data_IF_982892350630
#
_entry.id   IF_982892350630
#
_cell.length_a   1.000
_cell.length_b   1.000
_cell.length_c   1.000
_cell.angle_alpha   90.00
_cell.angle_beta   90.00
_cell.angle_gamma   90.00
#
_symmetry.space_group_name_H-M   'P 1'
#
loop_
_entity.id
_entity.type
_entity.pdbx_description
1 polymer ?
#
# COMPACT_ATOMS: atom_id res chain seq x y z
N UNK A 1 -6.99 -12.10 1.23
CA UNK A 1 -8.70 -12.58 0.71
C UNK A 1 -8.43 -14.05 0.47
N UNK A 2 -7.23 -14.75 0.85
CA UNK A 2 -7.88 -16.03 1.20
C UNK A 2 -7.95 -17.07 2.51
N UNK A 3 -7.69 -16.01 3.93
CA UNK A 3 -7.81 -15.88 5.03
C UNK A 3 -9.23 -15.36 5.60
N UNK A 4 -10.01 -16.49 6.09
CA UNK A 4 -11.12 -16.25 6.30
C UNK A 4 -11.48 -15.91 7.36
N UNK A 5 -10.11 -15.69 8.63
CA UNK A 5 -10.49 -14.56 9.33
C UNK A 5 -10.17 -13.03 9.10
N UNK A 6 -9.14 -12.83 8.00
CA UNK A 6 -8.94 -12.12 8.27
C UNK A 6 -9.29 -10.85 6.77
N UNK A 7 -9.95 -11.52 5.59
CA UNK A 7 -11.23 -11.13 4.38
C UNK A 7 -11.74 -10.39 4.92
N UNK A 8 -12.91 -10.98 6.06
CA UNK A 8 -13.93 -10.08 5.95
C UNK A 8 -14.12 -8.72 6.71
N UNK A 9 -12.36 -8.76 7.12
CA UNK A 9 -12.09 -7.49 7.79
C UNK A 9 -11.11 -6.23 6.92
N UNK A 10 -10.87 -6.68 5.76
CA UNK A 10 -10.33 -5.96 4.81
C UNK A 10 -11.32 -4.99 4.37
N UNK A 11 -11.27 -3.75 4.20
CA UNK A 11 -11.03 -2.71 3.91
C UNK A 11 -10.63 -1.90 2.28
N UNK A 12 -10.23 -2.57 1.48
CA UNK A 12 -10.07 -1.75 0.05
C UNK A 12 -10.46 -0.52 -0.31
N UNK A 13 -9.57 0.51 0.18
CA UNK A 13 -9.84 1.69 0.09
C UNK A 13 -9.32 2.46 -1.49
N UNK A 14 -9.85 2.79 -2.59
CA UNK A 14 -9.85 3.64 -3.97
C UNK A 14 -10.13 4.25 -4.70
N UNK A 15 -9.16 5.19 -5.15
CA UNK A 15 -9.81 6.35 -6.12
C UNK A 15 -10.44 5.36 -7.20
N UNK A 16 -10.79 6.18 -8.11
CA UNK A 16 -11.23 5.66 -9.18
C UNK A 16 -10.32 4.57 -10.64
N UNK A 17 -8.93 4.40 -9.92
CA UNK A 17 -8.38 3.60 -10.48
C UNK A 17 -7.51 2.45 -10.14
N UNK A 18 -8.71 1.66 -9.84
CA UNK A 18 -7.99 -0.03 -9.54
C UNK A 18 -7.17 -0.70 -10.58
N UNK A 19 -7.66 -0.57 -12.05
CA UNK A 19 -6.36 -1.31 -12.56
C UNK A 19 -5.03 -0.68 -12.75
N UNK A 20 -5.04 0.41 -12.60
CA UNK A 20 -3.89 1.60 -12.66
C UNK A 20 -2.88 1.02 -11.69
N UNK A 21 -3.40 0.55 -10.30
CA UNK A 21 -3.04 -0.36 -9.35
C UNK A 21 -2.98 -1.88 -9.57
N UNK A 22 -3.50 -2.38 -10.39
CA UNK A 22 -3.39 -4.09 -10.23
C UNK A 22 -4.63 -4.65 -9.37
N UNK A 23 -5.30 -3.88 -9.30
CA UNK A 23 -6.79 -4.16 -8.20
C UNK A 23 -7.74 -4.52 -8.79
N UNK A 24 -8.22 -4.32 -10.23
CA UNK A 24 -9.25 -5.33 -10.86
C UNK A 24 -9.45 -6.11 -10.47
N UNK A 25 -8.81 -7.18 -9.90
CA UNK A 25 -9.28 -8.76 -9.67
C UNK A 25 -10.11 -8.55 -8.72
N UNK A 26 -10.51 -7.60 -7.84
CA UNK A 26 -11.29 -7.99 -6.28
C UNK A 26 -12.76 -7.36 -7.03
N UNK A 27 -13.03 -6.63 -8.61
CA UNK A 27 -14.18 -6.52 -8.69
C UNK A 27 -15.16 -7.78 -8.93
N UNK A 28 -14.88 -8.79 -9.39
CA UNK A 28 -15.63 -9.91 -9.19
C UNK A 28 -15.78 -10.69 -7.80
N UNK A 29 -14.66 -10.73 -7.07
CA UNK A 29 -14.35 -11.34 -6.00
C UNK A 29 -14.70 -11.06 -4.44
N UNK A 30 -14.86 -9.99 -4.51
CA UNK A 30 -15.09 -8.78 -3.57
C UNK A 30 -16.37 -7.84 -3.62
N UNK A 31 -16.27 -7.48 -4.67
CA UNK A 31 -17.30 -6.48 -5.36
C UNK A 31 -16.76 -5.03 -4.66
N UNK A 32 -17.44 -4.28 -5.60
CA UNK A 32 -17.01 -2.80 -5.14
C UNK A 32 -18.93 -2.21 -4.26
N UNK A 33 -18.48 -1.71 -3.30
CA UNK A 33 -19.66 -1.65 -2.51
C UNK A 33 -20.48 -0.27 -3.02
N UNK A 34 -21.98 -0.53 -3.15
CA UNK A 34 -22.90 0.29 -3.84
C UNK A 34 -24.00 0.10 -3.03
N UNK A 35 -24.74 0.84 -2.43
CA UNK A 35 -25.90 0.90 -1.08
C UNK A 35 -27.02 0.28 -2.12
N UNK A 36 -27.59 0.79 -3.18
CA UNK A 36 -28.62 0.02 -3.91
C UNK A 36 -28.20 -0.68 -4.99
N UNK A 37 -26.81 -1.52 -4.86
CA UNK A 37 -26.21 -2.35 -5.87
C UNK A 37 -26.43 -2.08 -7.58
N UNK A 38 -25.78 -3.25 -8.39
CA UNK A 38 -25.50 -2.27 -9.47
C UNK A 38 -26.39 -2.03 -10.23
N UNK A 39 -27.10 -0.42 -11.08
CA UNK A 39 -28.17 -0.26 -11.76
C UNK A 39 -27.57 -0.07 -13.48
N UNK A 40 -27.06 -0.36 -13.64
CA UNK A 40 -26.42 -0.24 -15.24
C UNK A 40 -25.42 -1.28 -15.27
N UNK A 41 -25.39 -1.46 -16.43
CA UNK A 41 -24.23 -2.44 -17.12
C UNK A 41 -22.86 -1.43 -17.91
N UNK A 42 -21.99 -2.23 -16.92
CA UNK A 42 -20.75 -1.83 -17.02
C UNK A 42 -20.14 -2.17 -18.95
N UNK A 43 -19.56 -0.84 -19.46
CA UNK A 43 -19.20 -1.32 -20.41
C UNK A 43 -18.31 -2.02 -21.17
N UNK A 44 -17.58 -2.65 -19.78
CA UNK A 44 -16.38 -3.63 -19.59
C UNK A 44 -17.40 -5.20 -19.53
N UNK A 45 -18.68 -4.98 -19.60
CA UNK A 45 -18.89 -6.25 -18.88
C UNK A 45 -18.52 -7.47 -19.67
N UNK A 46 -17.69 -7.68 -20.72
CA UNK A 46 -17.26 -8.99 -21.28
C UNK A 46 -15.96 -8.93 -21.03
N UNK A 47 -15.49 -8.85 -20.16
CA UNK A 47 -14.46 -8.58 -19.66
C UNK A 47 -14.09 -9.66 -18.44
N UNK A 48 -13.23 -10.68 -18.47
CA UNK A 48 -13.27 -11.19 -17.15
C UNK A 48 -13.20 -10.44 -16.04
N UNK A 49 -12.60 -9.04 -15.83
CA UNK A 49 -12.28 -8.74 -14.50
C UNK A 49 -13.13 -7.58 -14.38
N UNK A 50 -14.41 -7.57 -14.97
CA UNK A 50 -15.43 -6.60 -15.25
C UNK A 50 -16.05 -5.95 -13.98
N UNK A 51 -16.35 -4.90 -14.57
CA UNK A 51 -16.31 -3.69 -12.96
C UNK A 51 -17.90 -4.47 -12.26
N UNK A 52 -17.91 -4.52 -10.83
CA UNK A 52 -18.98 -4.89 -10.37
C UNK A 52 -19.24 -4.27 -8.61
N UNK A 53 -20.44 -3.45 -8.67
CA UNK A 53 -20.97 -3.26 -7.35
C UNK A 53 -22.19 -3.99 -6.79
N UNK A 54 -22.07 -3.88 -5.88
CA UNK A 54 -23.34 -4.54 -4.98
C UNK A 54 -23.38 -4.37 -3.03
N UNK A 55 -24.05 -4.40 -3.32
CA UNK A 55 -24.48 -4.10 -1.58
C UNK A 55 -23.58 -4.81 -0.58
N UNK A 56 -23.15 -5.91 -0.74
CA UNK A 56 -22.26 -6.69 0.13
C UNK A 56 -20.63 -6.67 -0.62
N UNK A 57 -20.31 -5.15 -1.25
CA UNK A 57 -19.47 -5.31 -1.73
C UNK A 57 -17.88 -5.00 -0.42
N UNK A 58 -17.04 -5.10 -0.96
CA UNK A 58 -16.09 -4.57 0.18
C UNK A 58 -15.45 -3.59 -0.30
N UNK A 59 -15.16 -3.59 -1.86
CA UNK A 59 -14.70 -2.21 -2.14
C UNK A 59 -15.01 -0.41 -2.13
N UNK A 60 -14.49 0.16 -1.20
CA UNK A 60 -14.84 1.43 -1.04
C UNK A 60 -13.72 2.32 -2.57
N UNK A 61 -14.96 2.38 -3.32
CA UNK A 61 -14.50 3.42 -4.63
C UNK A 61 -15.27 5.22 -4.25
N UNK A 62 -14.35 5.69 -4.26
CA UNK A 62 -14.38 7.01 -3.31
C UNK A 62 -14.02 7.98 -4.34
N UNK A 63 -14.02 7.83 -6.18
CA UNK A 63 -13.62 8.45 -7.00
C UNK A 63 -12.43 9.08 -6.45
N UNK A 64 -11.85 10.42 -7.56
CA UNK A 64 -10.82 11.24 -7.61
C UNK A 64 -11.05 11.99 -6.26
N UNK A 65 -11.15 11.27 -5.18
CA UNK A 65 -11.48 12.44 -3.85
C UNK A 65 -10.75 11.82 -2.21
N UNK A 66 -9.53 12.47 -2.96
CA UNK A 66 -8.38 11.76 -1.52
C UNK A 66 -8.81 12.23 -0.04
N UNK A 67 -9.23 13.51 0.28
CA UNK A 67 -10.10 13.61 1.12
C UNK A 67 -11.26 12.92 2.43
N UNK A 68 -12.13 12.43 0.90
CA UNK A 68 -13.02 11.43 1.14
C UNK A 68 -12.79 9.93 1.50
N UNK A 69 -11.60 9.57 0.39
CA UNK A 69 -11.09 8.18 0.62
C UNK A 69 -10.26 8.37 2.34
N UNK A 70 -9.60 9.43 2.58
CA UNK A 70 -8.98 9.24 3.59
C UNK A 70 -9.64 9.19 4.93
N UNK A 71 -10.77 9.78 5.06
CA UNK A 71 -12.02 9.65 5.67
C UNK A 71 -12.71 8.56 6.00
N UNK A 72 -13.15 7.75 5.07
CA UNK A 72 -13.35 6.62 5.10
C UNK A 72 -12.54 5.73 5.74
N UNK A 73 -11.23 5.80 5.19
CA UNK A 73 -10.19 5.19 5.90
C UNK A 73 -9.74 5.74 7.33
N UNK A 74 -9.76 6.53 8.03
CA UNK A 74 -9.68 6.84 9.48
C UNK A 74 -10.59 6.20 9.78
N UNK A 75 -12.65 6.04 9.38
CA UNK A 75 -13.50 5.91 10.26
C UNK A 75 -13.30 4.38 10.37
N UNK A 76 -12.77 3.30 9.26
CA UNK A 76 -12.59 2.06 9.48
C UNK A 76 -11.37 1.60 10.30
N UNK A 77 -10.28 2.67 9.89
CA UNK A 77 -9.07 2.10 10.93
C UNK A 77 -9.24 2.52 12.84
N UNK A 78 -10.51 3.38 12.71
CA UNK A 78 -10.78 3.70 14.36
C UNK A 78 -12.39 3.01 14.77
N UNK A 79 -12.60 1.96 13.72
CA UNK A 79 -13.97 1.26 14.16
C UNK A 79 -13.65 0.34 15.30
N UNK A 80 -12.48 0.26 15.98
CA UNK A 80 -12.40 -0.64 17.08
C UNK A 80 -12.58 -0.13 18.44
N UNK A 81 -12.57 1.72 18.44
CA UNK A 81 -12.96 2.49 19.30
C UNK A 81 -14.27 2.72 19.45
N UNK A 82 -14.81 3.12 18.35
CA UNK A 82 -16.09 3.49 17.89
C UNK A 82 -17.53 1.99 18.27
N UNK A 83 -16.69 1.06 17.42
CA UNK A 83 -18.22 -0.05 17.31
C UNK A 83 -17.47 -1.44 18.05
N UNK A 84 -16.26 -1.45 18.47
CA UNK A 84 -16.19 -3.28 19.00
C UNK A 84 -15.79 -3.77 17.59
N UNK A 85 -15.10 -3.09 16.66
CA UNK A 85 -14.96 -3.58 15.21
C UNK A 85 -13.71 -3.48 14.73
N UNK A 86 -12.98 -4.66 14.86
CA UNK A 86 -11.45 -4.47 14.11
C UNK A 86 -11.67 -5.08 12.59
N UNK A 87 -11.51 -3.40 11.96
CA UNK A 87 -11.18 -3.63 10.53
C UNK A 87 -9.91 -2.74 9.89
N UNK A 88 -9.43 -3.55 8.79
CA UNK A 88 -8.04 -3.71 8.24
C UNK A 88 -8.32 -2.61 7.21
N UNK A 89 -8.53 -1.23 6.88
CA UNK A 89 -8.45 -0.80 5.62
C UNK A 89 -7.14 -0.33 5.11
N UNK A 90 -6.83 -0.09 3.53
CA UNK A 90 -5.99 -0.23 3.18
C UNK A 90 -6.65 1.01 1.94
N UNK A 91 -5.99 1.98 2.06
CA UNK A 91 -6.30 2.55 1.39
C UNK A 91 -5.41 3.15 0.16
N UNK A 92 -5.45 3.17 -0.97
CA UNK A 92 -3.97 2.90 -2.46
C UNK A 92 -4.32 4.28 -3.67
N UNK A 93 -3.30 4.86 -3.15
CA UNK A 93 -3.54 6.41 -4.05
C UNK A 93 -2.02 6.66 -4.99
N UNK A 94 -2.28 7.46 -5.70
CA UNK A 94 -1.13 8.11 -6.17
C UNK A 94 0.13 8.70 -5.36
N UNK A 95 1.14 8.22 -5.17
CA UNK A 95 1.76 8.52 -4.38
C UNK A 95 2.43 10.11 -4.40
N UNK A 96 2.70 10.86 -5.32
CA UNK A 96 2.94 11.86 -5.87
C UNK A 96 1.82 13.37 -4.98
N UNK A 97 0.76 12.65 -5.15
CA UNK A 97 -0.51 13.30 -4.86
C UNK A 97 -0.87 13.38 -3.13
N UNK A 98 -0.62 11.98 -2.83
CA UNK A 98 -1.45 11.48 -1.17
C UNK A 98 -1.21 12.25 -0.30
N UNK A 99 -0.04 12.41 0.13
CA UNK A 99 0.20 13.18 1.41
C UNK A 99 0.33 14.66 1.27
N UNK A 100 0.46 15.07 0.06
CA UNK A 100 0.09 16.77 -0.07
C UNK A 100 -1.94 17.21 -0.33
N UNK A 101 -2.09 16.32 -0.56
CA UNK A 101 -3.87 16.20 0.04
C UNK A 101 -4.51 16.37 1.20
N UNK A 102 -4.02 14.80 1.59
CA UNK A 102 -4.06 14.07 3.07
C UNK A 102 -3.10 14.54 4.00
N UNK A 103 -2.40 15.58 4.27
CA UNK A 103 -1.31 15.60 5.12
C UNK A 103 -2.17 15.71 7.01
N UNK A 104 -2.69 17.05 6.67
CA UNK A 104 -3.79 16.94 8.19
C UNK A 104 -4.60 15.51 8.49
N UNK A 105 -5.46 15.04 7.43
CA UNK A 105 -6.09 13.92 7.93
C UNK A 105 -5.15 12.71 8.36
N UNK A 106 -3.98 12.71 8.08
CA UNK A 106 -3.08 11.75 8.28
C UNK A 106 -2.58 12.17 9.62
N UNK A 107 -2.50 13.58 10.02
CA UNK A 107 -1.85 13.68 11.09
C UNK A 107 -2.96 13.54 12.50
N UNK A 108 -4.40 13.81 11.57
CA UNK A 108 -5.55 13.87 12.52
C UNK A 108 -5.48 12.08 12.68
N UNK A 109 -5.54 11.39 11.86
CA UNK A 109 -5.35 9.51 11.85
C UNK A 109 -4.77 9.06 13.17
N UNK A 110 -3.13 9.68 12.85
CA UNK A 110 -2.10 9.53 13.78
C UNK A 110 -2.73 9.43 15.24
N UNK A 111 -3.19 11.02 15.79
CA UNK A 111 -3.69 11.36 16.85
C UNK A 111 -4.76 10.21 17.28
N UNK A 112 -6.14 9.36 16.36
CA UNK A 112 -6.61 9.21 16.57
C UNK A 112 -6.99 7.73 16.99
N UNK A 113 -4.99 7.55 16.81
CA UNK A 113 -4.47 5.69 16.92
C UNK A 113 -5.38 4.86 16.05
N UNK A 114 -5.15 5.72 14.63
CA UNK A 114 -6.22 5.10 13.53
C UNK A 114 -5.40 3.29 13.13
N UNK A 115 -5.32 2.35 12.66
CA UNK A 115 -4.65 0.70 12.52
C UNK A 115 -4.71 0.99 11.49
N UNK A 116 -4.05 0.69 10.13
CA UNK A 116 -4.32 0.21 8.70
C UNK A 116 -3.12 0.78 7.81
N UNK A 117 -3.20 0.64 6.51
CA UNK A 117 -2.38 0.75 5.54
C UNK A 117 -2.51 1.55 4.76
N UNK A 118 -1.60 2.80 4.21
CA UNK A 118 -1.92 3.68 3.20
C UNK A 118 -0.71 3.19 2.24
N UNK A 119 -1.24 3.10 1.04
CA UNK A 119 -0.32 2.52 -0.14
C UNK A 119 -0.18 3.34 -1.48
N UNK A 120 0.94 4.06 -1.13
CA UNK A 120 1.73 5.01 -2.63
C UNK A 120 1.95 4.42 -3.68
N UNK A 121 0.90 4.48 -4.35
CA UNK A 121 0.86 3.70 -6.05
C UNK A 121 1.69 4.54 -6.78
N UNK A 122 2.32 3.70 -7.79
CA UNK A 122 2.78 4.35 -9.04
C UNK A 122 4.08 5.29 -8.75
N UNK A 123 4.63 4.73 -7.32
CA UNK A 123 6.13 5.59 -6.29
C UNK A 123 7.24 5.26 -7.39
N UNK A 124 7.96 6.37 -7.74
CA UNK A 124 9.81 6.02 -8.55
C UNK A 124 9.31 6.78 -9.20
N UNK A 125 10.54 7.11 -10.03
CA UNK A 125 10.92 8.34 -11.15
C UNK A 125 11.26 7.47 -12.58
N UNK A 126 11.52 6.36 -12.63
CA UNK A 126 12.04 6.02 -13.54
C UNK A 126 11.40 4.60 -14.01
N UNK A 127 9.91 5.17 -13.77
CA UNK A 127 8.96 3.32 -14.52
C UNK A 127 7.71 4.73 -14.88
N UNK A 128 7.57 5.96 -14.78
CA UNK A 128 6.59 7.04 -15.09
C UNK A 128 7.10 8.02 -15.56
N UNK A 129 7.95 7.84 -17.26
CA UNK A 129 8.60 8.87 -17.93
C UNK A 129 7.69 9.36 -18.37
N UNK A 130 6.60 8.73 -18.98
CA UNK A 130 5.72 9.36 -19.92
C UNK A 130 4.30 10.15 -18.99
N UNK A 131 4.04 9.88 -18.04
CA UNK A 131 3.24 10.37 -16.60
C UNK A 131 3.34 11.99 -16.83
N UNK A 132 4.27 12.54 -17.09
CA UNK A 132 4.60 13.75 -16.63
C UNK A 132 4.95 13.83 -15.11
N UNK A 133 5.82 15.32 -14.68
CA UNK A 133 6.27 15.31 -13.46
C UNK A 133 5.01 15.56 -12.36
N UNK A 134 3.89 15.32 -12.62
CA UNK A 134 2.63 15.24 -11.69
C UNK A 134 2.95 14.00 -11.01
N UNK A 135 3.79 12.85 -11.54
CA UNK A 135 3.70 11.41 -11.66
C UNK A 135 4.42 11.24 -10.40
N UNK A 136 5.80 12.17 -10.88
CA UNK A 136 7.33 11.63 -9.76
C UNK A 136 7.70 11.93 -8.65
N UNK A 137 7.46 10.71 -8.03
CA UNK A 137 7.03 11.16 -6.54
C UNK A 137 8.63 11.02 -5.90
N UNK A 138 9.24 11.32 -5.16
CA UNK A 138 10.52 11.58 -4.59
C UNK A 138 10.83 11.83 -2.57
N UNK A 139 9.65 12.47 -2.51
CA UNK A 139 9.69 12.89 -1.49
C UNK A 139 8.23 12.81 -0.10
N UNK A 140 7.62 11.76 -0.85
CA UNK A 140 6.26 11.49 0.27
C UNK A 140 6.92 10.70 1.12
N UNK A 141 7.67 9.94 1.25
CA UNK A 141 8.41 9.32 2.23
C UNK A 141 8.86 10.60 3.73
N UNK A 142 9.49 11.79 2.53
CA UNK A 142 9.77 12.45 3.85
C UNK A 142 8.43 13.54 4.42
N UNK A 143 7.25 13.61 3.97
CA UNK A 143 6.66 14.55 4.66
C UNK A 143 5.62 13.50 5.18
N UNK A 144 5.95 11.91 5.16
CA UNK A 144 5.04 10.98 6.21
C UNK A 144 5.69 10.42 7.60
N UNK A 145 7.04 10.78 7.03
CA UNK A 145 8.14 10.67 8.35
C UNK A 145 7.58 11.90 9.54
N UNK A 146 7.21 12.94 9.26
CA UNK A 146 6.72 14.07 10.41
C UNK A 146 5.98 13.34 10.93
N UNK A 147 4.97 12.00 10.73
CA UNK A 147 3.79 11.50 11.63
C UNK A 147 4.54 10.98 12.75
N UNK A 148 4.83 10.82 13.96
CA UNK A 148 5.72 9.98 14.91
C UNK A 148 5.09 8.40 14.55
N UNK A 149 3.43 8.44 14.56
CA UNK A 149 3.68 6.82 14.77
C UNK A 149 3.35 6.00 13.01
N UNK A 150 3.62 6.98 12.04
CA UNK A 150 3.31 6.50 10.95
C UNK A 150 4.79 5.77 10.36
N UNK A 151 4.19 4.60 10.00
CA UNK A 151 5.85 3.47 9.96
C UNK A 151 5.76 3.30 8.35
N UNK A 152 7.32 4.14 8.10
CA UNK A 152 6.93 4.05 6.40
C UNK A 152 8.05 3.16 5.22
N UNK A 153 7.42 2.59 4.51
CA UNK A 153 8.57 1.58 3.74
C UNK A 153 8.83 2.05 1.93
N UNK A 154 9.72 1.99 1.82
CA UNK A 154 9.79 1.73 -0.46
C UNK A 154 10.25 0.38 -0.47
N UNK A 155 9.79 -0.37 -0.05
CA UNK A 155 10.60 -1.83 -1.11
C UNK A 155 10.05 -2.12 -2.48
N UNK A 156 11.08 -2.85 -2.69
CA UNK A 156 11.74 -2.82 -3.95
C UNK A 156 10.63 -4.59 -4.40
N UNK A 157 10.89 -5.50 -3.75
CA UNK A 157 10.46 -6.99 -3.84
C UNK A 157 9.52 -6.95 -3.36
N UNK A 158 8.55 -7.74 -4.02
CA UNK A 158 7.22 -8.29 -3.78
C UNK A 158 7.45 -9.12 -2.11
N UNK A 159 8.58 -10.03 -2.07
CA UNK A 159 8.98 -10.46 -0.62
C UNK A 159 8.98 -9.58 0.59
N UNK A 160 9.21 -8.41 0.22
CA UNK A 160 10.13 -7.21 1.32
C UNK A 160 8.16 -6.66 1.47
N UNK A 161 7.34 -6.59 0.75
CA UNK A 161 5.95 -6.36 0.73
C UNK A 161 5.10 -6.97 1.70
N UNK A 162 5.55 -8.63 1.48
CA UNK A 162 4.74 -9.49 2.22
C UNK A 162 5.21 -9.30 3.68
N UNK A 163 6.55 -9.37 4.02
CA UNK A 163 7.21 -9.09 4.75
C UNK A 163 6.46 -8.08 6.13
N UNK A 164 6.64 -6.55 5.58
CA UNK A 164 6.13 -5.72 6.12
C UNK A 164 4.50 -5.46 6.28
N UNK A 165 3.68 -5.91 5.63
CA UNK A 165 2.45 -6.18 5.54
C UNK A 165 2.11 -7.12 6.75
N UNK A 166 3.16 -8.43 6.85
CA UNK A 166 2.53 -9.20 7.98
C UNK A 166 3.18 -8.51 9.46
N UNK A 167 4.07 -7.62 8.98
CA UNK A 167 4.74 -7.24 10.61
C UNK A 167 3.72 -5.98 11.06
N UNK A 168 3.46 -5.64 9.98
CA UNK A 168 2.38 -4.16 10.24
C UNK A 168 0.92 -4.61 10.70
N UNK A 169 0.37 -5.79 10.46
CA UNK A 169 -0.73 -6.60 11.24
C UNK A 169 -0.69 -7.36 12.29
N UNK A 170 0.44 -7.45 12.76
CA UNK A 170 1.36 -8.34 13.97
C UNK A 170 1.16 -6.85 14.64
N UNK A 171 1.76 -5.71 14.70
CA UNK A 171 1.84 -4.61 15.79
C UNK A 171 0.49 -3.91 15.76
N UNK A 172 -0.37 -4.13 14.47
CA UNK A 172 -1.61 -3.02 14.72
C UNK A 172 -2.84 -3.72 15.56
N UNK A 173 -2.84 -5.37 15.04
CA UNK A 173 -4.05 -6.37 15.22
C UNK A 173 -3.58 -7.34 16.71
N UNK A 174 -2.43 -7.65 16.73
CA UNK A 174 -2.25 -8.52 17.79
C UNK A 174 -1.49 -7.93 18.82
N UNK A 175 -0.54 -7.01 18.37
CA UNK A 175 -0.14 -6.49 20.10
C UNK A 175 -0.68 -4.85 20.31
N UNK A 176 -1.63 -4.45 19.10
CA UNK A 176 -2.67 -3.25 19.75
C UNK A 176 -1.68 -2.23 19.74
N UNK A 177 -0.26 -2.19 18.51
CA UNK A 177 0.19 -0.99 18.95
C UNK A 177 -0.45 0.56 18.21
N UNK A 178 -0.17 1.49 18.68
CA UNK A 178 -0.53 3.16 17.88
C UNK A 178 0.48 3.73 17.07
N UNK A 179 0.17 2.60 16.18
CA UNK A 179 0.89 2.92 14.86
C UNK A 179 0.16 2.47 13.31
N UNK A 180 0.20 3.37 12.46
CA UNK A 180 -0.18 3.09 10.95
C UNK A 180 0.78 2.90 10.25
N UNK A 181 0.66 2.31 8.79
CA UNK A 181 1.35 2.20 7.83
C UNK A 181 1.27 2.52 6.64
N UNK A 182 2.45 3.52 5.62
CA UNK A 182 2.64 4.02 4.56
C UNK A 182 3.95 3.37 3.41
N UNK A 183 3.24 3.19 2.79
CA UNK A 183 3.97 1.91 1.62
C UNK A 183 4.14 2.58 0.51
N UNK A 184 5.21 2.78 -0.02
CA UNK A 184 5.48 3.21 -1.42
C UNK A 184 5.15 1.79 -2.37
N UNK A 185 4.82 1.64 -4.00
CA UNK A 185 4.82 0.60 -4.54
C UNK A 185 4.50 0.85 -5.83
N UNK A 186 5.40 -0.05 -6.59
CA UNK A 186 5.53 0.49 -8.31
C UNK A 186 4.06 -0.28 -8.77
N UNK A 187 3.93 0.21 -10.13
CA UNK A 187 2.75 -0.41 -11.46
C UNK A 187 3.63 -0.85 -12.32
N UNK A 188 4.77 -1.01 -12.31
CA UNK A 188 5.54 -1.84 -13.12
C UNK A 188 5.52 -3.03 -13.18
N UNK A 189 5.56 -4.30 -13.93
CA UNK A 189 5.74 -5.22 -13.96
C UNK A 189 6.57 -5.45 -14.13
N UNK A 190 8.24 -6.63 -13.40
CA UNK A 190 8.47 -7.03 -13.78
C UNK A 190 9.18 -8.50 -12.99
N UNK A 191 10.33 -9.27 -13.20
CA UNK A 191 10.46 -10.69 -12.56
C UNK A 191 11.31 -9.96 -11.09
N UNK A 192 10.94 -10.98 -9.97
CA UNK A 192 11.18 -10.76 -9.01
C UNK A 192 12.10 -11.94 -8.52
N UNK A 193 12.97 -11.55 -7.83
CA UNK A 193 13.87 -12.93 -7.47
C UNK A 193 12.89 -13.42 -5.77
N UNK A 194 13.98 -14.49 -6.02
CA UNK A 194 13.79 -14.82 -4.55
C UNK A 194 14.15 -14.17 -3.17
N UNK A 195 13.56 -14.60 -1.96
CA UNK A 195 14.11 -13.78 -0.82
C UNK A 195 15.45 -14.35 -0.39
N UNK A 196 16.39 -13.80 -0.43
CA UNK A 196 17.53 -14.07 0.27
C UNK A 196 17.33 -15.37 1.48
N UNK A 197 18.18 -16.47 1.40
CA UNK A 197 18.52 -17.14 2.66
C UNK A 197 18.94 -17.15 3.42
N UNK A 198 19.05 -15.87 3.93
CA UNK A 198 19.98 -15.85 5.35
C UNK A 198 18.93 -15.26 6.54
N UNK A 199 19.25 -15.96 7.03
CA UNK A 199 18.20 -15.76 8.67
C UNK A 199 18.36 -14.58 8.83
N UNK A 200 18.81 -13.21 8.94
CA UNK A 200 18.52 -11.96 9.02
C UNK A 200 17.60 -11.21 8.07
N UNK A 201 17.67 -11.96 6.76
CA UNK A 201 16.69 -11.13 6.03
C UNK A 201 15.53 -10.38 6.78
N UNK A 202 14.49 -10.98 7.14
CA UNK A 202 13.73 -10.81 7.51
C UNK A 202 13.53 -9.22 8.46
N UNK A 203 14.41 -9.66 9.51
CA UNK A 203 14.62 -8.49 10.40
C UNK A 203 15.12 -7.56 9.71
N UNK A 204 16.35 -7.55 8.99
CA UNK A 204 16.73 -6.65 8.26
C UNK A 204 15.77 -5.72 7.58
N UNK A 205 14.77 -6.51 6.50
CA UNK A 205 13.69 -5.85 5.48
C UNK A 205 13.11 -5.01 6.93
N UNK A 206 12.66 -5.31 8.31
CA UNK A 206 11.69 -4.44 9.11
C UNK A 206 12.32 -3.62 10.00
N UNK A 207 13.56 -3.66 9.77
CA UNK A 207 14.42 -2.54 10.37
C UNK A 207 15.27 -1.74 8.92
N UNK A 208 14.75 -2.01 7.56
CA UNK A 208 14.87 -0.92 6.37
C UNK A 208 16.02 -1.43 5.97
N UNK A 209 17.18 -2.21 6.70
CA UNK A 209 18.34 -2.08 5.41
C UNK A 209 18.76 -4.05 5.80
N UNK A 210 19.38 -4.59 4.60
CA UNK A 210 19.53 -5.80 4.41
C UNK A 210 20.28 -6.10 3.31
N UNK A 211 21.29 -6.92 3.32
CA UNK A 211 22.21 -7.42 2.18
C UNK A 211 21.75 -8.45 1.13
N UNK A 212 21.33 -8.25 -0.43
CA UNK A 212 20.81 -8.86 -1.02
C UNK A 212 22.24 -9.44 -1.78
N UNK A 213 22.95 -8.70 -2.30
CA UNK A 213 23.55 -9.62 -3.08
C UNK A 213 25.45 -8.84 -2.44
N UNK A 214 26.04 -10.36 -2.37
CA UNK A 214 27.79 -9.92 -2.62
C UNK A 214 28.68 -10.23 -3.73
N UNK A 215 29.02 -9.22 -4.15
CA UNK A 215 30.21 -9.47 -5.53
C UNK A 215 31.57 -9.47 -5.45
N UNK A 216 31.84 -10.66 -4.29
CA UNK A 216 32.92 -11.25 -3.66
C UNK A 216 34.44 -11.30 -4.98
N UNK A 217 34.28 -11.30 -5.79
CA UNK A 217 35.21 -10.72 -6.90
C UNK A 217 36.57 -10.17 -6.74
N UNK A 218 36.25 -9.03 -6.30
CA UNK A 218 37.77 -8.61 -6.03
C UNK A 218 38.49 -8.14 -4.60
N UNK A 219 39.22 -8.68 -4.47
CA UNK A 219 39.83 -8.31 -2.79
C UNK A 219 39.97 -7.06 -2.48
N UNK A 220 40.65 -6.16 -3.65
CA UNK A 220 41.09 -4.92 -3.35
C UNK A 220 40.21 -3.35 -2.73
N UNK A 221 39.15 -3.62 -3.43
CA UNK A 221 38.56 -2.00 -3.56
C UNK A 221 36.42 -2.81 -3.01
N UNK A 222 35.90 -2.53 -2.21
CA UNK A 222 34.74 -3.14 -1.56
C UNK A 222 33.65 -1.66 -1.60
N UNK A 223 32.59 -1.87 -2.88
CA UNK A 223 32.33 -0.61 -3.13
C UNK A 223 30.84 -1.44 -2.29
N UNK A 224 30.59 -0.20 -1.77
CA UNK A 224 28.69 -0.95 -1.20
C UNK A 224 27.88 0.18 -2.04
N UNK A 225 26.75 -0.60 -2.49
CA UNK A 225 25.89 0.19 -3.21
C UNK A 225 24.04 0.23 -2.39
N UNK A 226 23.72 1.33 -1.65
CA UNK A 226 21.99 1.31 -1.51
C UNK A 226 21.57 1.82 -2.03
N UNK A 227 20.26 1.34 -1.99
CA UNK A 227 18.77 1.96 -2.65
C UNK A 227 17.57 0.92 -2.18
N UNK A 228 16.44 2.03 -2.84
CA UNK A 228 15.30 1.02 -2.20
C UNK A 228 14.23 1.54 -3.78
N UNK A 229 13.05 0.85 -3.62
CA UNK A 229 12.40 1.09 -4.59
C UNK A 229 12.58 0.82 -5.82
N UNK A 230 12.35 1.80 -6.81
CA UNK A 230 12.73 1.51 -8.30
C UNK A 230 13.85 1.20 -8.95
N UNK A 231 14.77 2.81 -7.50
CA UNK A 231 16.07 3.04 -7.73
C UNK A 231 17.18 1.63 -7.78
N UNK A 232 16.59 1.05 -6.27
CA UNK A 232 17.41 -0.15 -5.81
C UNK A 232 17.16 -1.46 -6.73
N UNK A 233 15.87 -1.26 -7.99
CA UNK A 233 16.87 -2.28 -9.30
C UNK A 233 17.14 -2.16 -9.88
N UNK A 234 17.60 -0.80 -10.71
CA UNK A 234 18.54 -0.14 -11.47
C UNK A 234 20.47 -0.60 -11.66
N UNK A 235 20.22 -0.78 -9.38
CA UNK A 235 21.53 -0.54 -9.27
C UNK A 235 21.86 -2.08 -9.24
N UNK A 236 20.97 -3.03 -9.18
CA UNK A 236 21.47 -4.41 -9.15
C UNK A 236 22.03 -4.83 -10.26
#
# INVERSE_FOLDING_TARGET
MRDKNISPRLVPIIPDEARTFGMEGFFQKIGIYAHEGQKYEPEDSAQLSSYREEKSGQVLEEGINEAGAMSSWIAAATAYTNHDIEMIPIYTFYSMFGFQRIGDLAWAAGDSQARGFLIGATAGRTTLAGEGLQHQDGHSHLIASTIPNCVTYDPTFHYELAVIFREGLRRMHEKKENVFYYITTMNENYSHPEMPKDKNTEEGILKGMYKIKDFNKYKKTKIQRLGSGTILREMI
#
